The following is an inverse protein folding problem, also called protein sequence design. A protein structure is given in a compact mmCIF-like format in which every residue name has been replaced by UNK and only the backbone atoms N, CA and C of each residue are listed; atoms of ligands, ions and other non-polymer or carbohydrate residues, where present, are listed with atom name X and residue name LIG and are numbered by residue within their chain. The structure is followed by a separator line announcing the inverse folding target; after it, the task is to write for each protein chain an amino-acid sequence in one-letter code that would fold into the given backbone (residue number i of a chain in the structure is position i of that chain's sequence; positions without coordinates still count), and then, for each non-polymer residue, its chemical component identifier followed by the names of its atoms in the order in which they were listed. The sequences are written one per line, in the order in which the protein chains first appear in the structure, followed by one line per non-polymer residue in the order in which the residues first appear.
data_IF_893566948397
#
_entry.id   IF_893566948397
#
_cell.length_a   1.000
_cell.length_b   1.000
_cell.length_c   1.000
_cell.angle_alpha   90.00
_cell.angle_beta   90.00
_cell.angle_gamma   90.00
#
_symmetry.space_group_name_H-M   'P 1'
#
loop_
_entity.id
_entity.type
_entity.pdbx_description
1 polymer ?
#
# COMPACT_ATOMS: atom_id res chain seq x y z
N UNK A 1 -25.70 1.31 18.15
CA UNK A 1 -25.21 0.39 18.64
C UNK A 1 -23.89 -0.03 17.95
N UNK A 2 -23.56 -1.19 18.11
CA UNK A 2 -21.78 -1.63 18.19
C UNK A 2 -21.21 -1.75 17.61
N UNK A 3 -20.45 -2.12 17.34
CA UNK A 3 -19.47 -2.79 16.60
C UNK A 3 -18.10 -2.75 16.75
N UNK A 4 -17.74 -3.28 18.18
CA UNK A 4 -16.70 -4.05 18.59
C UNK A 4 -16.34 -5.14 18.20
N UNK A 5 -15.40 -5.46 17.05
CA UNK A 5 -14.53 -6.30 16.26
C UNK A 5 -13.93 -6.78 16.95
N UNK A 6 -14.54 -8.46 17.29
CA UNK A 6 -13.57 -9.51 17.38
C UNK A 6 -12.38 -9.80 16.56
N UNK A 7 -11.52 -9.40 17.69
CA UNK A 7 -9.59 -9.82 17.42
C UNK A 7 -9.33 -10.04 18.85
N UNK A 8 -9.89 -10.64 19.90
CA UNK A 8 -9.14 -11.11 21.07
C UNK A 8 -8.62 -12.53 20.50
N UNK A 9 -7.20 -12.31 20.22
CA UNK A 9 -5.99 -13.42 20.65
C UNK A 9 -6.20 -13.68 22.04
N UNK A 10 -6.85 -15.44 22.59
CA UNK A 10 -6.55 -15.89 23.29
C UNK A 10 -5.24 -16.18 23.49
N UNK A 11 -4.51 -16.02 24.75
CA UNK A 11 -3.45 -15.92 25.60
C UNK A 11 -3.36 -15.03 26.37
N UNK A 12 -2.94 -15.39 27.80
CA UNK A 12 -2.66 -14.29 28.48
C UNK A 12 -4.05 -13.92 29.49
N UNK A 13 -5.15 -15.41 30.07
CA UNK A 13 -6.26 -14.48 31.10
C UNK A 13 -5.04 -13.94 31.57
N UNK A 14 -5.54 -12.61 32.24
CA UNK A 14 -5.12 -11.74 33.84
C UNK A 14 -3.54 -11.20 33.77
N UNK A 15 -2.82 -11.18 32.25
CA UNK A 15 -1.94 -10.05 32.23
C UNK A 15 -2.04 -9.15 31.63
N UNK A 16 -1.16 -8.03 31.78
CA UNK A 16 -1.66 -6.84 31.10
C UNK A 16 -1.81 -6.42 29.46
N UNK A 17 -2.39 -5.81 28.60
CA UNK A 17 -2.67 -5.71 27.53
C UNK A 17 -2.96 -4.04 26.57
N UNK A 18 -1.67 -4.30 25.35
CA UNK A 18 -2.20 -3.38 24.64
C UNK A 18 -3.10 -3.16 23.39
N UNK A 19 -3.73 -2.37 23.14
CA UNK A 19 -4.72 -1.89 22.11
C UNK A 19 -4.13 0.00 21.56
N UNK A 20 -4.38 0.14 20.36
CA UNK A 20 -4.36 0.99 20.03
C UNK A 20 -5.53 1.58 18.77
N UNK A 21 -5.87 2.83 19.07
CA UNK A 21 -7.30 3.58 18.24
C UNK A 21 -6.75 4.66 17.50
N UNK A 22 -7.49 4.74 16.58
CA UNK A 22 -7.33 5.83 15.74
C UNK A 22 -8.83 6.60 15.84
N UNK A 23 -8.79 8.10 15.80
CA UNK A 23 -10.12 8.81 15.46
C UNK A 23 -11.06 8.38 14.50
N UNK A 24 -9.92 7.80 13.10
CA UNK A 24 -10.53 7.22 12.31
C UNK A 24 -9.87 6.14 11.24
N UNK A 25 -10.24 5.36 10.67
CA UNK A 25 -9.88 4.03 10.40
C UNK A 25 -9.11 4.13 8.74
N UNK A 26 -9.37 5.55 8.20
CA UNK A 26 -9.28 5.71 7.10
C UNK A 26 -7.33 6.93 7.21
N UNK A 27 -6.59 6.46 6.52
CA UNK A 27 -5.37 6.62 6.31
C UNK A 27 -5.07 7.77 4.98
N UNK A 28 -4.61 8.73 4.82
CA UNK A 28 -4.46 8.96 3.46
C UNK A 28 -2.19 9.25 3.22
N UNK A 29 -1.98 8.92 2.19
CA UNK A 29 -0.88 8.62 2.43
C UNK A 29 0.00 10.27 2.54
N UNK A 30 1.42 11.00 3.27
CA UNK A 30 1.56 12.42 3.26
C UNK A 30 0.88 12.74 4.61
N UNK A 31 -0.24 12.18 5.33
CA UNK A 31 -0.67 12.57 6.24
C UNK A 31 0.03 12.71 7.20
N UNK A 32 -0.26 12.65 8.68
CA UNK A 32 0.00 12.66 9.96
C UNK A 32 -0.99 11.81 10.63
N UNK A 33 -1.42 10.96 10.97
CA UNK A 33 -2.16 10.40 11.90
C UNK A 33 -1.79 10.43 13.80
N UNK A 34 -3.23 10.96 13.98
CA UNK A 34 -3.29 10.33 15.73
C UNK A 34 -3.64 9.19 16.44
N UNK A 35 -2.46 8.53 16.92
CA UNK A 35 -2.88 7.40 17.33
C UNK A 35 -2.86 7.31 19.13
N UNK A 36 -3.95 6.55 20.30
CA UNK A 36 -4.17 7.09 21.49
C UNK A 36 -3.61 5.16 21.37
N UNK A 37 -2.66 4.73 22.22
CA UNK A 37 -2.42 3.58 22.77
C UNK A 37 -2.72 3.63 24.08
N UNK A 38 -3.38 1.90 24.24
CA UNK A 38 -4.39 1.82 25.43
C UNK A 38 -3.55 0.61 26.08
N UNK A 39 -2.69 1.10 27.34
CA UNK A 39 -2.45 -0.09 28.08
C UNK A 39 -2.97 -0.48 29.49
N UNK A 40 -3.71 -1.55 29.18
CA UNK A 40 -4.59 -2.15 30.50
C UNK A 40 -4.04 -2.86 31.26
N UNK A 41 -3.62 -2.93 32.59
CA UNK A 41 -3.21 -3.41 33.44
C UNK A 41 -3.99 -5.29 33.63
N UNK A 42 -2.87 -5.86 34.12
CA UNK A 42 -4.00 -7.41 34.38
C UNK A 42 -4.28 -7.29 35.73
N UNK A 43 -3.85 -8.23 36.31
CA UNK A 43 -4.49 -8.85 37.92
C UNK A 43 -3.52 -8.81 38.51
N UNK A 44 -2.20 -8.55 38.34
CA UNK A 44 -1.25 -7.88 39.10
C UNK A 44 -0.17 -7.03 38.74
N UNK A 45 0.60 -6.12 39.45
CA UNK A 45 1.46 -5.55 39.33
C UNK A 45 2.55 -5.55 38.14
N UNK A 46 2.50 -5.11 37.28
CA UNK A 46 3.71 -5.47 35.51
C UNK A 46 4.74 -4.81 35.08
N UNK A 47 5.46 -5.22 34.95
CA UNK A 47 6.84 -4.18 34.56
C UNK A 47 6.69 -4.18 32.92
N UNK A 48 6.40 -3.09 32.13
CA UNK A 48 5.98 -3.19 31.02
C UNK A 48 7.51 -2.63 30.68
N UNK A 49 8.09 -3.23 29.67
CA UNK A 49 9.62 -3.07 29.17
C UNK A 49 9.46 -2.11 28.02
N UNK A 50 8.43 -2.68 26.81
CA UNK A 50 8.44 -1.82 25.78
C UNK A 50 6.91 -1.73 25.26
N UNK A 51 6.67 -0.49 24.85
CA UNK A 51 5.41 -0.69 23.56
C UNK A 51 6.02 -0.12 22.08
N UNK A 52 5.74 -0.96 21.48
CA UNK A 52 6.14 -0.09 19.72
C UNK A 52 4.69 -0.30 18.73
N UNK A 53 4.37 0.29 17.83
CA UNK A 53 3.59 0.67 17.33
C UNK A 53 4.41 0.50 15.70
N UNK A 54 3.90 -0.48 14.68
CA UNK A 54 4.16 -0.18 13.37
C UNK A 54 3.11 0.02 12.35
N UNK A 55 3.03 1.20 11.45
CA UNK A 55 1.89 0.93 10.41
C UNK A 55 2.86 -0.16 9.29
N UNK A 56 2.21 -0.96 9.20
CA UNK A 56 2.52 -2.18 7.71
C UNK A 56 1.71 -2.57 6.80
N UNK A 57 2.53 -2.98 5.99
CA UNK A 57 2.04 -3.25 4.52
C UNK A 57 2.41 -4.76 4.06
N UNK A 58 1.49 -5.66 2.71
CA UNK A 58 2.11 -6.64 2.40
C UNK A 58 2.19 -6.42 1.19
N UNK A 59 3.32 -7.31 0.11
CA UNK A 59 3.57 -6.99 -1.04
C UNK A 59 3.83 -8.98 -1.30
N UNK A 60 4.06 -9.19 -2.76
CA UNK A 60 4.43 -10.43 -3.16
C UNK A 60 6.25 -10.03 -3.64
N UNK A 61 6.56 -11.47 -3.00
CA UNK A 61 8.06 -11.70 -3.67
C UNK A 61 8.37 -12.41 -4.46
N UNK A 62 8.29 -12.41 -5.85
CA UNK A 62 8.82 -13.37 -6.74
C UNK A 62 10.69 -14.16 -6.14
N UNK A 63 10.86 -14.98 -5.98
CA UNK A 63 12.02 -15.90 -5.75
C UNK A 63 12.11 -16.94 -6.48
N UNK A 64 13.31 -16.57 -7.28
CA UNK A 64 14.63 -16.90 -8.66
C UNK A 64 15.04 -18.36 -7.85
N UNK A 65 14.36 -19.63 -7.86
CA UNK A 65 15.11 -21.13 -8.12
C UNK A 65 16.57 -21.05 -8.87
N UNK A 66 17.68 -20.98 -8.45
CA UNK A 66 18.85 -21.46 -9.32
C UNK A 66 19.20 -22.41 -10.09
N UNK A 67 18.61 -23.53 -8.90
CA UNK A 67 18.49 -24.68 -9.20
C UNK A 67 18.35 -26.24 -10.04
N UNK A 68 17.58 -25.82 -11.10
CA UNK A 68 16.92 -26.70 -11.73
C UNK A 68 17.55 -26.57 -13.25
N UNK A 69 18.67 -27.23 -13.75
CA UNK A 69 18.60 -27.75 -14.95
C UNK A 69 17.70 -28.18 -15.67
N UNK A 70 16.41 -28.30 -15.18
CA UNK A 70 15.38 -28.97 -15.85
C UNK A 70 14.33 -27.50 -16.61
N UNK A 71 13.82 -27.60 -17.19
CA UNK A 71 13.05 -26.64 -18.00
C UNK A 71 11.45 -26.41 -17.69
N UNK A 72 11.17 -26.28 -16.39
CA UNK A 72 10.09 -25.59 -15.86
C UNK A 72 10.53 -25.04 -14.43
N UNK A 73 10.47 -23.80 -14.76
CA UNK A 73 10.96 -22.72 -13.77
C UNK A 73 9.38 -22.20 -13.09
N UNK A 74 9.10 -22.71 -12.18
CA UNK A 74 7.67 -22.61 -11.28
C UNK A 74 8.58 -21.42 -10.45
N UNK A 75 8.29 -20.54 -10.72
CA UNK A 75 8.16 -19.08 -10.23
C UNK A 75 7.56 -19.40 -8.83
N UNK A 76 8.36 -19.39 -7.35
CA UNK A 76 7.45 -19.39 -5.89
C UNK A 76 7.33 -17.71 -5.76
N UNK A 77 5.98 -17.36 -5.76
CA UNK A 77 5.53 -15.97 -4.91
C UNK A 77 5.27 -16.48 -3.39
N UNK A 78 5.91 -15.33 -2.60
CA UNK A 78 5.68 -15.85 -1.50
C UNK A 78 4.88 -14.20 -0.60
N UNK A 79 4.28 -13.73 0.30
CA UNK A 79 3.69 -13.18 0.62
C UNK A 79 4.59 -12.21 2.07
N UNK A 80 5.60 -11.46 1.44
CA UNK A 80 6.32 -10.64 3.01
C UNK A 80 5.50 -9.17 3.25
N UNK A 81 5.82 -9.15 4.90
CA UNK A 81 4.89 -8.12 5.13
C UNK A 81 6.43 -6.73 5.33
N UNK A 82 6.28 -5.30 5.28
CA UNK A 82 7.03 -4.50 5.44
C UNK A 82 6.30 -3.58 6.22
N UNK A 83 7.69 -3.16 6.91
CA UNK A 83 7.17 -1.65 8.33
C UNK A 83 7.44 -0.59 7.31
N UNK A 84 6.33 0.00 7.30
CA UNK A 84 6.28 1.93 6.53
C UNK A 84 6.61 2.75 7.99
N UNK A 85 6.27 2.78 8.74
CA UNK A 85 6.63 3.48 9.55
C UNK A 85 6.36 2.68 11.24
N UNK A 86 7.27 3.17 12.40
CA UNK A 86 7.05 2.61 13.16
C UNK A 86 7.21 3.72 14.69
N UNK A 87 6.77 3.32 15.73
CA UNK A 87 6.85 4.21 17.32
C UNK A 87 7.10 3.58 18.23
N UNK A 88 8.09 4.19 19.19
CA UNK A 88 8.11 3.31 20.15
C UNK A 88 8.16 3.86 21.86
N UNK A 89 7.41 3.21 22.73
CA UNK A 89 7.68 4.27 23.80
C UNK A 89 9.17 4.80 24.14
N UNK A 90 8.76 5.84 24.73
CA UNK A 90 10.65 6.01 25.40
C UNK A 90 10.95 5.52 26.65
N UNK A 91 10.37 4.73 27.69
CA UNK A 91 10.66 4.92 29.00
C UNK A 91 9.52 3.22 28.93
N UNK A 92 10.45 2.64 30.60
CA UNK A 92 9.93 1.69 30.59
C UNK A 92 8.49 2.13 32.39
N UNK A 93 7.71 1.08 32.26
CA UNK A 93 7.18 1.58 33.51
C UNK A 93 6.29 0.75 34.15
N UNK A 94 5.72 0.70 35.19
CA UNK A 94 5.19 -0.36 36.09
C UNK A 94 3.30 0.18 35.86
N UNK A 95 2.66 -0.74 35.31
CA UNK A 95 1.21 -0.86 35.17
C UNK A 95 0.83 -1.82 36.54
N UNK A 96 0.00 -0.69 37.41
CA UNK A 96 -0.67 -1.37 38.76
C UNK A 96 -1.85 -2.16 37.95
N UNK A 97 -2.34 -3.62 38.94
CA UNK A 97 -3.49 -4.42 38.29
C UNK A 97 -4.93 -3.31 38.36
N UNK A 98 -5.61 -4.00 37.29
CA UNK A 98 -6.76 -3.23 36.54
C UNK A 98 -6.22 -1.52 36.28
N UNK A 99 -5.35 -1.21 36.23
CA UNK A 99 -5.16 0.08 36.06
C UNK A 99 -5.15 0.16 34.08
N UNK A 100 -5.51 2.00 33.91
CA UNK A 100 -5.40 2.17 32.38
C UNK A 100 -4.31 3.22 32.53
N UNK A 101 -3.85 3.15 31.67
CA UNK A 101 -2.27 3.77 31.08
C UNK A 101 -2.75 4.09 29.59
N UNK A 102 -2.80 5.76 28.92
CA UNK A 102 -3.15 6.22 27.70
C UNK A 102 -1.48 6.59 27.09
N UNK A 103 -1.43 6.53 26.29
CA UNK A 103 -0.17 7.64 25.28
C UNK A 103 -0.77 7.71 24.65
N UNK A 104 -0.64 9.61 24.03
CA UNK A 104 -0.66 9.58 22.50
C UNK A 104 0.38 10.14 21.58
N UNK A 105 0.12 9.66 20.62
CA UNK A 105 1.11 9.37 19.58
C UNK A 105 1.12 9.83 18.18
N UNK A 106 1.83 10.56 17.32
CA UNK A 106 1.92 10.49 15.93
C UNK A 106 2.34 9.59 15.16
N UNK A 107 1.59 9.32 14.28
CA UNK A 107 2.33 8.59 13.02
C UNK A 107 2.61 8.71 11.62
N UNK A 108 3.60 9.10 10.92
CA UNK A 108 3.41 9.67 9.51
C UNK A 108 3.37 8.86 8.84
N UNK A 109 2.35 8.96 7.71
CA UNK A 109 2.01 7.80 6.91
C UNK A 109 2.77 8.56 5.54
N UNK A 110 3.43 7.28 5.60
CA UNK A 110 4.38 7.59 4.37
C UNK A 110 3.92 7.72 3.09
N UNK A 111 4.36 8.70 1.95
CA UNK A 111 3.83 9.28 0.80
C UNK A 111 3.35 7.90 -0.15
N UNK A 112 4.31 6.72 -0.12
CA UNK A 112 3.92 5.62 -0.72
C UNK A 112 3.70 4.49 -0.12
N UNK A 113 2.97 4.65 0.94
CA UNK A 113 2.05 3.98 1.72
C UNK A 113 0.97 3.21 0.78
N UNK A 114 0.72 1.80 0.59
CA UNK A 114 -0.18 1.35 -0.73
C UNK A 114 -1.62 1.37 -0.12
N UNK A 115 -2.30 2.38 -1.16
CA UNK A 115 -3.76 2.04 -1.34
C UNK A 115 -4.51 0.81 -1.34
N UNK A 116 -4.93 0.99 -0.53
CA UNK A 116 -6.38 -0.38 -0.13
C UNK A 116 -7.29 -0.83 -1.14
N UNK A 117 -7.11 -1.43 -1.69
CA UNK A 117 -7.91 -1.45 -3.48
C UNK A 117 -7.53 -3.27 -3.20
N UNK A 118 -8.67 -3.91 -3.81
CA UNK A 118 -8.25 -5.31 -3.84
C UNK A 118 -7.47 -6.23 -2.25
N UNK A 119 -6.73 -7.01 -3.02
CA UNK A 119 -5.65 -7.59 -2.00
C UNK A 119 -4.37 -6.91 -1.01
N UNK A 120 -4.56 -5.55 -1.78
CA UNK A 120 -3.52 -4.70 -0.63
C UNK A 120 -4.11 -4.14 0.60
N UNK A 121 -3.02 -4.60 1.51
CA UNK A 121 -3.93 -4.55 3.03
C UNK A 121 -2.43 -3.74 4.24
N UNK A 122 -3.22 -2.59 4.57
CA UNK A 122 -2.19 -1.94 5.42
C UNK A 122 -3.24 -2.49 7.00
N UNK A 123 -2.05 -2.61 8.13
CA UNK A 123 -2.17 -2.71 9.12
C UNK A 123 -1.61 -1.74 10.42
N UNK A 124 -2.53 -1.50 11.24
CA UNK A 124 -1.04 -1.03 12.57
C UNK A 124 -1.36 -2.36 13.27
N UNK A 125 0.33 -2.39 13.62
CA UNK A 125 0.84 -3.50 14.69
C UNK A 125 0.90 -2.65 16.03
N UNK A 126 0.74 -3.62 16.96
CA UNK A 126 0.94 -2.92 18.20
C UNK A 126 1.38 -4.18 19.06
N UNK A 127 2.78 -3.58 19.09
CA UNK A 127 3.62 -4.56 20.03
C UNK A 127 3.57 -4.53 21.58
N UNK A 128 3.71 -5.38 22.83
CA UNK A 128 4.09 -4.98 24.12
C UNK A 128 4.60 -6.12 24.99
N UNK A 129 5.95 -5.66 25.24
CA UNK A 129 6.69 -6.98 25.81
C UNK A 129 6.55 -6.67 27.35
N UNK A 130 6.85 -7.70 28.35
CA UNK A 130 6.14 -8.07 30.06
C UNK A 130 7.43 -8.58 29.88
N UNK A 131 8.33 -8.02 31.35
CA UNK A 131 9.52 -8.46 31.62
C UNK A 131 9.14 -10.61 32.08
N UNK A 132 9.58 -11.03 31.54
CA UNK A 132 10.00 -12.61 31.99
C UNK A 132 8.37 -13.08 31.30
N UNK A 133 8.27 -12.66 30.15
CA UNK A 133 7.02 -12.88 29.40
C UNK A 133 6.70 -12.85 28.00
N UNK A 134 5.68 -13.34 27.54
CA UNK A 134 5.86 -13.63 25.70
C UNK A 134 5.22 -12.38 25.85
N UNK A 135 5.84 -11.82 24.31
CA UNK A 135 5.63 -10.38 23.85
C UNK A 135 3.99 -10.18 22.94
N UNK A 136 3.05 -9.33 23.41
CA UNK A 136 1.63 -9.39 22.89
C UNK A 136 1.47 -8.54 22.05
N UNK A 137 1.06 -8.72 20.77
CA UNK A 137 0.77 -8.31 19.75
C UNK A 137 -0.33 -8.59 19.19
N UNK A 138 -1.13 -7.04 18.41
CA UNK A 138 -2.18 -6.86 18.00
C UNK A 138 -2.30 -6.37 16.95
N UNK A 139 -3.22 -6.61 15.72
CA UNK A 139 -3.24 -6.25 14.48
C UNK A 139 -4.91 -5.56 14.15
N UNK A 140 -4.81 -4.37 13.94
CA UNK A 140 -5.96 -3.46 13.23
C UNK A 140 -5.75 -3.09 11.46
N UNK A 141 -6.25 -3.77 10.82
CA UNK A 141 -6.57 -3.42 9.45
C UNK A 141 -7.24 -2.27 9.63
N UNK A 142 -6.65 -0.90 8.45
CA UNK A 142 -6.68 0.40 8.05
C UNK A 142 -7.30 0.29 6.56
N UNK A 143 -7.93 1.48 6.28
CA UNK A 143 -7.92 1.39 4.77
C UNK A 143 -7.19 2.81 4.78
N UNK A 144 -6.38 2.48 3.19
CA UNK A 144 -5.70 3.96 2.93
C UNK A 144 -6.50 4.06 2.06
N UNK A 145 -6.51 5.71 1.57
CA UNK A 145 -7.29 6.11 0.11
C UNK A 145 -6.13 6.48 -0.56
N UNK A 146 -6.32 6.84 -1.89
CA UNK A 146 -5.23 7.27 -2.62
C UNK A 146 -5.45 9.08 -1.74
N UNK A 147 -4.22 9.87 -2.15
CA UNK A 147 -3.82 11.14 -2.09
C UNK A 147 -4.72 12.10 -3.38
N UNK A 148 -5.04 13.16 -3.14
CA UNK A 148 -5.69 14.37 -4.37
C UNK A 148 -5.40 13.72 -5.94
N UNK A 149 -4.06 13.52 -5.85
CA UNK A 149 -3.34 13.79 -7.14
C UNK A 149 -3.73 11.93 -7.74
N UNK A 150 -3.13 11.33 -6.97
CA UNK A 150 -3.70 9.75 -7.65
C UNK A 150 -4.93 9.82 -7.68
N UNK A 151 -5.96 10.59 -7.10
CA UNK A 151 -7.75 9.94 -6.94
C UNK A 151 -7.67 10.78 -8.39
N UNK A 152 -7.28 12.03 -8.68
CA UNK A 152 -8.07 12.49 -10.03
C UNK A 152 -7.19 11.63 -11.35
N UNK A 153 -6.07 10.93 -11.28
CA UNK A 153 -5.98 9.94 -12.18
C UNK A 153 -7.25 9.01 -11.85
N UNK A 154 -7.03 8.18 -11.19
CA UNK A 154 -8.25 7.13 -10.89
C UNK A 154 -9.40 7.84 -11.32
N UNK A 155 -10.37 8.40 -11.21
CA UNK A 155 -11.36 9.15 -11.64
C UNK A 155 -11.66 9.88 -12.80
N UNK A 156 -10.36 10.29 -13.68
CA UNK A 156 -9.96 10.11 -15.37
C UNK A 156 -10.19 8.97 -15.92
N UNK A 157 -9.31 7.43 -15.39
CA UNK A 157 -9.27 7.02 -16.46
C UNK A 157 -10.69 6.02 -16.17
N UNK A 158 -11.57 6.61 -14.75
CA UNK A 158 -12.93 5.61 -14.79
C UNK A 158 -13.76 6.72 -15.68
N UNK A 159 -13.70 7.43 -16.15
CA UNK A 159 -14.39 8.78 -16.32
C UNK A 159 -14.30 8.19 -18.21
N UNK A 160 -12.51 7.71 -18.56
CA UNK A 160 -12.55 7.00 -20.08
C UNK A 160 -13.27 5.77 -19.87
N UNK A 161 -13.95 5.56 -19.51
CA UNK A 161 -14.10 3.71 -19.70
C UNK A 161 -13.21 2.64 -19.25
N UNK A 162 -12.40 3.35 -18.31
CA UNK A 162 -11.46 2.29 -17.89
C UNK A 162 -11.91 1.97 -16.26
N UNK A 163 -12.01 0.84 -16.04
CA UNK A 163 -12.13 -0.15 -15.07
C UNK A 163 -11.07 -0.53 -14.18
N UNK A 164 -11.20 -0.44 -13.01
CA UNK A 164 -9.98 -1.36 -11.93
C UNK A 164 -10.54 -2.72 -12.20
N UNK A 165 -9.42 -3.55 -12.93
CA UNK A 165 -9.37 -5.62 -13.12
C UNK A 165 -8.56 -5.98 -11.82
N UNK A 166 -7.38 -5.02 -11.23
CA UNK A 166 -6.43 -5.64 -10.66
C UNK A 166 -5.35 -4.81 -9.82
N UNK A 167 -5.30 -5.05 -8.68
CA UNK A 167 -3.71 -3.68 -8.07
C UNK A 167 -2.93 -4.87 -7.29
N UNK A 168 -1.86 -4.93 -7.18
CA UNK A 168 -0.53 -5.82 -6.46
C UNK A 168 0.40 -4.83 -6.05
N UNK A 169 0.61 -5.11 -4.87
CA UNK A 169 2.12 -4.63 -4.51
C UNK A 169 2.90 -5.91 -5.07
N UNK A 170 3.80 -5.59 -5.25
CA UNK A 170 4.81 -6.81 -5.70
C UNK A 170 6.23 -6.17 -6.00
N UNK A 171 7.61 -7.00 -5.68
CA UNK A 171 9.03 -6.29 -6.23
C UNK A 171 9.04 -6.20 -7.14
N UNK A 172 9.45 -4.84 -7.41
CA UNK A 172 9.85 -4.11 -8.62
C UNK A 172 11.67 -4.11 -8.56
N UNK A 173 12.21 -3.90 -10.09
CA UNK A 173 13.77 -3.92 -9.77
C UNK A 173 13.79 -2.28 -10.24
N UNK A 174 15.09 -1.60 -9.77
CA UNK A 174 15.45 -0.38 -10.11
C UNK A 174 14.67 1.13 -9.82
N UNK A 175 14.06 0.86 -8.27
CA UNK A 175 13.29 1.52 -7.62
C UNK A 175 14.26 1.02 -5.90
N UNK A 176 14.98 1.93 -5.19
CA UNK A 176 16.05 0.95 -4.60
C UNK A 176 15.59 1.55 -2.74
N UNK A 177 14.48 2.82 -2.76
CA UNK A 177 13.99 3.30 -1.78
C UNK A 177 12.83 1.69 -0.83
N UNK A 178 12.37 1.41 -1.78
CA UNK A 178 11.66 0.64 -1.49
C UNK A 178 11.07 -0.64 -2.39
N UNK A 179 11.07 -1.98 -1.04
CA UNK A 179 11.23 -3.33 -1.86
C UNK A 179 10.28 -4.01 -2.72
N UNK A 180 8.92 -2.75 -2.89
CA UNK A 180 7.80 -3.50 -3.63
C UNK A 180 7.22 -1.96 -4.47
N UNK A 181 6.94 -1.79 -5.17
CA UNK A 181 5.74 -1.34 -5.89
C UNK A 181 4.39 -1.69 -6.11
N UNK A 182 3.32 -0.58 -5.80
CA UNK A 182 1.76 -1.11 -5.87
C UNK A 182 1.37 -0.68 -7.99
N UNK A 183 0.67 -1.45 -8.40
CA UNK A 183 0.67 -1.95 -9.78
C UNK A 183 -0.69 -2.03 -9.77
N UNK A 184 -1.44 -1.53 -10.62
CA UNK A 184 -2.62 -0.42 -11.01
C UNK A 184 -2.95 -1.54 -12.24
N UNK A 185 -4.05 -2.23 -12.48
CA UNK A 185 -4.25 -3.15 -14.10
C UNK A 185 -5.78 -2.10 -14.45
N UNK A 186 -6.24 -1.86 -15.68
CA UNK A 186 -7.41 -1.55 -15.49
C UNK A 186 -7.64 -2.08 -17.46
N UNK A 187 -9.10 -2.74 -17.19
CA UNK A 187 -9.92 -2.72 -18.66
C UNK A 187 -9.99 -2.17 -19.38
N UNK A 188 -10.68 -1.80 -20.44
CA UNK A 188 -11.85 -0.88 -21.04
C UNK A 188 -13.12 -1.25 -21.44
N UNK A 189 -13.65 -0.98 -20.98
CA UNK A 189 -15.45 -1.38 -20.59
C UNK A 189 -15.81 -0.42 -22.08
N UNK A 190 -17.25 -0.58 -22.49
CA UNK A 190 -17.39 0.11 -23.91
C UNK A 190 -17.23 1.54 -23.43
N UNK A 191 -16.65 1.92 -24.84
CA UNK A 191 -16.44 3.39 -24.67
C UNK A 191 -14.83 3.52 -25.70
N UNK A 192 -13.54 4.50 -25.23
CA UNK A 192 -13.12 5.17 -26.62
C UNK A 192 -11.50 3.60 -26.73
N UNK A 193 -11.38 3.26 -25.64
CA UNK A 193 -10.50 2.06 -25.63
C UNK A 193 -11.15 0.82 -25.99
N UNK A 194 -12.67 0.68 -26.21
CA UNK A 194 -12.56 -0.88 -25.88
C UNK A 194 -12.24 -1.50 -27.69
N UNK A 195 -12.31 -2.52 -27.19
CA UNK A 195 -11.38 -3.17 -28.37
C UNK A 195 -10.04 -2.83 -29.13
N UNK A 196 -9.67 -1.74 -29.16
CA UNK A 196 -7.94 -1.03 -29.21
C UNK A 196 -7.41 -1.94 -27.96
N UNK A 197 -7.42 -1.46 -26.76
CA UNK A 197 -6.51 -1.74 -26.02
C UNK A 197 -7.19 -3.10 -25.50
N UNK A 198 -6.48 -4.26 -24.71
CA UNK A 198 -6.33 -4.97 -23.98
C UNK A 198 -6.35 -4.88 -22.64
N UNK A 199 -5.60 -3.65 -22.15
CA UNK A 199 -5.41 -3.21 -20.82
C UNK A 199 -4.05 -2.12 -20.85
N UNK A 200 -4.88 -1.53 -19.17
CA UNK A 200 -3.75 0.05 -19.12
C UNK A 200 -3.00 -0.51 -17.76
N UNK A 201 -1.44 -0.62 -17.48
CA UNK A 201 -0.92 -0.84 -16.86
C UNK A 201 -0.12 0.24 -16.00
N UNK A 202 -0.38 0.77 -14.80
CA UNK A 202 1.16 1.59 -14.44
C UNK A 202 1.27 1.40 -12.84
N UNK A 203 2.42 1.36 -12.64
CA UNK A 203 2.59 2.07 -10.89
C UNK A 203 3.01 3.45 -11.23
N UNK A 204 2.10 4.18 -9.98
CA UNK A 204 2.63 5.29 -9.30
C UNK A 204 3.60 5.24 -7.95
N UNK A 205 4.27 5.85 -8.38
CA UNK A 205 4.92 6.32 -7.19
C UNK A 205 5.24 8.08 -6.73
N UNK A 206 4.56 8.13 -5.69
CA UNK A 206 5.33 9.89 -5.04
C UNK A 206 6.64 10.00 -4.48
N UNK A 207 7.39 11.02 -4.98
CA UNK A 207 8.55 11.82 -4.73
C UNK A 207 8.65 13.08 -3.71
N UNK A 208 9.43 13.51 -3.34
CA UNK A 208 9.25 15.18 -2.94
C UNK A 208 8.66 16.07 -3.97
N UNK A 209 8.82 16.01 -5.28
CA UNK A 209 8.69 16.56 -6.15
C UNK A 209 7.57 16.77 -7.08
N UNK A 210 6.97 15.19 -7.21
CA UNK A 210 6.23 14.79 -8.17
C UNK A 210 5.24 13.31 -7.77
N UNK A 211 4.37 13.48 -8.43
CA UNK A 211 3.48 12.12 -8.83
C UNK A 211 4.48 11.88 -10.06
N UNK A 212 4.98 10.28 -10.12
CA UNK A 212 5.53 9.72 -11.35
C UNK A 212 4.62 8.82 -12.13
N UNK A 213 3.84 8.45 -13.09
CA UNK A 213 3.64 7.33 -13.57
C UNK A 213 3.97 6.36 -14.41
N UNK A 214 4.44 4.80 -14.54
CA UNK A 214 5.24 4.29 -15.46
C UNK A 214 3.84 3.89 -15.88
N UNK A 215 3.45 4.38 -17.07
CA UNK A 215 2.61 3.76 -18.18
C UNK A 215 3.03 2.34 -18.87
N UNK A 216 2.04 1.32 -19.19
CA UNK A 216 2.20 0.46 -20.09
C UNK A 216 0.43 -0.44 -20.32
N UNK A 217 0.73 -0.08 -21.48
CA UNK A 217 -0.81 -0.25 -22.49
C UNK A 217 -0.43 -1.79 -23.31
N UNK A 218 -1.29 -2.41 -23.09
CA UNK A 218 -1.59 -3.85 -23.90
C UNK A 218 -2.28 -3.54 -24.90
N UNK A 219 -1.71 -3.79 -26.26
CA UNK A 219 -2.57 -3.30 -27.42
C UNK A 219 -2.70 -4.92 -28.01
N UNK A 220 -3.74 -5.10 -28.45
CA UNK A 220 -4.35 -6.42 -29.62
C UNK A 220 -3.61 -6.59 -31.00
N UNK A 221 -2.34 -5.91 -31.47
CA UNK A 221 -1.67 -6.21 -32.32
C UNK A 221 -1.22 -7.50 -32.00
N UNK A 222 -0.11 -8.63 -32.98
CA UNK A 222 0.22 -9.78 -32.89
C UNK A 222 1.53 -9.61 -31.95
N UNK A 223 1.98 -8.49 -31.69
CA UNK A 223 3.33 -8.33 -31.13
C UNK A 223 2.72 -7.56 -29.63
N UNK A 224 2.70 -8.29 -28.25
CA UNK A 224 3.11 -7.50 -26.85
C UNK A 224 3.37 -9.08 -25.91
N UNK A 225 4.98 -8.90 -25.52
CA UNK A 225 5.28 -9.48 -24.64
C UNK A 225 4.47 -8.93 -23.45
N UNK A 226 4.13 -9.00 -22.83
CA UNK A 226 3.33 -8.68 -21.38
C UNK A 226 4.52 -7.97 -20.80
N UNK A 227 4.49 -6.15 -20.76
CA UNK A 227 5.93 -6.25 -20.16
C UNK A 227 6.01 -6.17 -18.39
N UNK A 228 7.28 -7.40 -18.07
CA UNK A 228 7.09 -7.28 -16.80
C UNK A 228 7.57 -6.81 -16.21
N UNK A 229 7.02 -6.62 -14.89
CA UNK A 229 7.33 -5.52 -13.92
C UNK A 229 8.83 -5.19 -13.40
N UNK A 230 9.29 -6.48 -13.49
CA UNK A 230 11.03 -5.50 -13.36
C UNK A 230 11.34 -4.84 -14.65
N UNK A 231 11.33 -5.00 -15.63
CA UNK A 231 11.11 -3.65 -16.51
C UNK A 231 10.40 -2.69 -16.64
N UNK A 232 9.59 -2.15 -15.81
CA UNK A 232 8.53 -0.85 -15.64
C UNK A 232 9.36 0.11 -15.39
N UNK A 233 10.44 0.02 -14.42
CA UNK A 233 11.89 0.69 -14.25
C UNK A 233 13.08 1.23 -15.46
N UNK A 234 12.52 0.38 -16.30
CA UNK A 234 12.95 0.65 -17.80
C UNK A 234 12.48 1.10 -18.86
N UNK A 235 10.99 1.42 -18.79
CA UNK A 235 10.42 2.37 -19.50
C UNK A 235 10.41 3.98 -19.57
N UNK A 236 11.17 3.96 -20.47
CA UNK A 236 11.69 5.66 -21.02
C UNK A 236 10.62 6.53 -20.64
N UNK A 237 9.00 6.09 -21.15
CA UNK A 237 8.19 7.38 -20.71
C UNK A 237 7.05 6.81 -19.62
N UNK A 238 7.19 7.99 -19.28
CA UNK A 238 6.88 8.08 -17.43
C UNK A 238 5.85 9.89 -17.75
N UNK A 239 4.60 9.56 -17.21
CA UNK A 239 4.00 10.84 -17.12
C UNK A 239 4.18 11.67 -15.43
N UNK A 240 5.04 12.49 -15.28
CA UNK A 240 5.49 13.26 -14.13
C UNK A 240 4.43 14.03 -14.11
N UNK A 241 4.11 14.10 -12.69
CA UNK A 241 3.16 15.05 -12.21
C UNK A 241 3.69 15.95 -11.27
N UNK A 242 3.55 17.19 -11.03
CA UNK A 242 4.70 17.95 -10.59
C UNK A 242 3.69 18.33 -9.16
N UNK A 243 4.46 18.08 -7.57
CA UNK A 243 3.15 17.76 -6.58
C UNK A 243 2.34 19.43 -6.33
N UNK A 244 2.85 20.68 -6.87
CA UNK A 244 2.00 22.07 -7.02
C UNK A 244 1.20 21.43 -7.78
N UNK A 245 0.56 20.93 -8.86
CA UNK A 245 -0.62 20.94 -10.13
C UNK A 245 -1.37 20.60 -9.04
N UNK A 246 -2.79 21.72 -9.28
CA UNK A 246 -4.42 21.39 -9.22
C UNK A 246 -4.43 19.83 -9.52
N UNK A 247 -5.58 19.37 -8.85
CA UNK A 247 -6.75 17.75 -8.94
C UNK A 247 -7.01 18.58 -10.77
N UNK A 248 -7.07 19.91 -11.27
CA UNK A 248 -7.35 19.46 -12.55
C UNK A 248 -6.67 19.46 -13.61
N UNK A 249 -5.13 19.92 -13.33
CA UNK A 249 -4.61 19.94 -14.32
C UNK A 249 -3.78 18.74 -14.27
N UNK A 250 -3.95 18.30 -13.13
CA UNK A 250 -3.16 16.48 -13.17
C UNK A 250 -4.03 15.80 -14.15
N UNK A 251 -5.53 15.77 -14.00
CA UNK A 251 -6.54 15.78 -14.97
C UNK A 251 -6.43 15.51 -16.43
N UNK A 252 -5.69 16.91 -17.21
CA UNK A 252 -5.36 17.06 -18.40
C UNK A 252 -4.60 16.50 -18.52
N UNK A 253 -3.25 16.50 -18.03
CA UNK A 253 -1.92 15.89 -18.25
C UNK A 253 -2.04 14.02 -17.98
N UNK A 254 -3.51 14.32 -17.48
CA UNK A 254 -3.31 12.56 -18.08
C UNK A 254 -3.67 12.02 -19.05
N UNK A 255 -5.16 13.14 -19.54
CA UNK A 255 -6.21 12.81 -20.53
C UNK A 255 -5.07 13.40 -22.05
N UNK A 256 -4.40 14.07 -22.21
CA UNK A 256 -3.29 14.74 -22.98
C UNK A 256 -2.38 12.95 -23.26
N UNK A 257 -1.70 12.36 -21.98
CA UNK A 257 -0.65 11.20 -22.23
C UNK A 257 -1.58 10.43 -22.81
N UNK A 258 -2.74 9.75 -22.58
CA UNK A 258 -3.34 8.98 -23.40
C UNK A 258 -3.53 8.78 -24.63
N UNK A 259 -4.15 10.56 -24.82
CA UNK A 259 -4.20 10.82 -26.58
C UNK A 259 -3.14 10.74 -26.83
N UNK A 260 -2.45 10.99 -27.12
CA UNK A 260 -1.11 11.25 -27.64
C UNK A 260 -0.29 9.65 -28.18
N UNK A 261 -0.50 8.90 -27.06
CA UNK A 261 -0.19 7.24 -26.82
C UNK A 261 -1.13 6.37 -27.91
N UNK A 262 -2.48 6.97 -27.66
CA UNK A 262 -3.28 6.86 -28.66
C UNK A 262 -2.91 7.13 -30.09
N UNK A 263 -2.42 8.34 -30.43
CA UNK A 263 -2.82 9.01 -31.78
C UNK A 263 -1.24 8.43 -32.41
N UNK A 264 -0.50 8.30 -31.77
CA UNK A 264 0.89 7.79 -32.45
C UNK A 264 1.45 6.57 -33.14
N UNK A 265 0.30 5.75 -32.77
CA UNK A 265 0.23 4.56 -33.43
C UNK A 265 -1.29 4.19 -34.14
N UNK A 266 -2.21 5.37 -34.47
CA UNK A 266 -3.70 4.96 -35.57
C UNK A 266 -2.08 4.32 -37.03
N UNK A 267 -1.85 4.28 -37.55
CA UNK A 267 -1.49 3.71 -39.19
C UNK A 267 -2.82 4.12 -39.43
N UNK A 268 -2.72 4.96 -40.60
CA UNK A 268 -4.14 4.88 -41.40
C UNK A 268 -4.20 3.52 -41.82
N UNK A 269 -5.58 3.02 -42.03
CA UNK A 269 -5.61 1.90 -43.04
C UNK A 269 -6.14 2.34 -44.32
N UNK A 270 -4.81 2.43 -44.93
CA UNK A 270 -4.89 2.30 -46.72
C UNK A 270 -4.38 1.08 -46.90
#
# INVERSE_FOLDING_TARGET
MSLFKKTLTNFAIGSAKVDSSLKQEILFPGQNTNITIHVYGGCKKEKIDYIGLKLCCCYTEKIFNNSSKNNNEQNKKIKQSYTLSEWSSPYEFLIEARKIRNFSTTLNVPWNTPVTIGNAKVWLESKMKISMKIDLINKKILTVRPDPLMDSIFSTLEKQSLRIRKVVCKTVQGFDDLPFMQKFEFIPIPGPYYGCWRGLEFIARRTNGALKLWIDIDRNQKDSKKIPSSSFSKLKSHLEIPVQKTTTEAKMMILEYLDDISSQHVRPLF
#
